data_IF_210236288516
#
_entry.id   IF_210236288516
#
_cell.length_a   1.000
_cell.length_b   1.000
_cell.length_c   1.000
_cell.angle_alpha   90.00
_cell.angle_beta   90.00
_cell.angle_gamma   90.00
#
_symmetry.space_group_name_H-M   'P 1'
#
loop_
_entity.id
_entity.type
_entity.pdbx_description
1 polymer ?
#
# COMPACT_ATOMS: atom_id res chain seq x y z
N UNK A 1 17.17 7.55 17.19
CA UNK A 1 16.42 6.70 17.68
C UNK A 1 14.89 6.98 17.48
N UNK A 2 14.80 6.85 16.45
CA UNK A 2 12.93 7.19 15.46
C UNK A 2 12.30 6.40 16.41
N UNK A 3 10.92 6.77 16.60
CA UNK A 3 9.66 5.75 16.94
C UNK A 3 9.23 6.23 15.47
N UNK A 4 8.55 4.53 15.50
CA UNK A 4 8.14 4.33 13.96
C UNK A 4 8.36 2.85 13.74
N UNK A 5 7.87 2.54 12.29
CA UNK A 5 8.08 0.63 12.36
C UNK A 5 9.14 0.28 11.60
N UNK A 6 9.84 1.71 11.52
CA UNK A 6 11.53 1.47 10.93
C UNK A 6 11.23 0.26 9.75
N UNK A 7 10.92 0.61 8.68
CA UNK A 7 10.87 -0.11 7.16
C UNK A 7 12.47 0.14 6.92
N UNK A 8 12.79 -0.72 5.75
CA UNK A 8 14.08 -0.91 4.97
C UNK A 8 13.46 -1.17 3.81
N UNK A 9 13.65 -0.32 2.75
CA UNK A 9 13.57 -1.17 1.66
C UNK A 9 14.51 -1.65 0.31
N UNK A 10 15.11 -2.45 0.08
CA UNK A 10 16.70 -2.67 -0.76
C UNK A 10 15.94 -3.11 -2.02
N UNK A 11 16.31 -2.38 -3.27
CA UNK A 11 16.18 -2.54 -4.72
C UNK A 11 17.63 -3.40 -4.76
N UNK A 12 17.72 -4.80 -5.18
CA UNK A 12 18.78 -5.76 -6.02
C UNK A 12 18.31 -5.69 -7.41
N UNK A 13 18.85 -4.82 -8.73
CA UNK A 13 18.14 -4.63 -9.39
C UNK A 13 19.22 -6.30 -10.36
N UNK A 14 20.44 -6.20 -9.77
CA UNK A 14 21.18 -7.28 -10.46
C UNK A 14 20.45 -8.64 -10.24
N UNK A 15 19.56 -9.05 -9.18
CA UNK A 15 18.63 -10.18 -9.09
C UNK A 15 17.39 -10.09 -9.34
N UNK A 16 17.53 -8.79 -9.61
CA UNK A 16 15.53 -8.94 -9.63
C UNK A 16 15.33 -9.05 -8.69
N UNK A 17 15.67 -8.31 -7.51
CA UNK A 17 14.92 -8.91 -6.15
C UNK A 17 14.70 -7.52 -5.52
N UNK A 18 13.33 -7.63 -4.72
CA UNK A 18 12.71 -6.60 -3.83
C UNK A 18 13.09 -7.19 -2.17
N UNK A 19 14.16 -6.86 -1.67
CA UNK A 19 14.24 -6.43 0.12
C UNK A 19 13.27 -5.47 0.87
N UNK A 20 12.49 -6.18 1.93
CA UNK A 20 11.39 -5.35 2.99
C UNK A 20 11.68 -6.02 3.72
N UNK A 21 12.18 -4.94 5.13
CA UNK A 21 12.54 -5.28 6.51
C UNK A 21 11.61 -4.73 6.66
N UNK A 22 10.91 -4.77 8.15
CA UNK A 22 10.31 -4.36 9.38
C UNK A 22 10.85 -4.33 11.02
N UNK A 23 10.97 -3.72 11.80
CA UNK A 23 11.34 -3.24 12.61
C UNK A 23 12.74 -3.03 12.50
N UNK A 24 13.29 -2.41 11.88
CA UNK A 24 15.04 -2.75 11.64
C UNK A 24 15.06 -1.86 12.87
N UNK A 25 16.58 -2.54 12.95
CA UNK A 25 17.80 -1.88 13.86
C UNK A 25 18.82 -2.45 13.38
N UNK A 26 19.98 -1.16 13.98
CA UNK A 26 21.28 -1.72 13.48
C UNK A 26 21.89 -1.60 15.06
N UNK A 27 22.42 -2.91 14.75
CA UNK A 27 23.48 -3.00 16.13
C UNK A 27 25.05 -3.22 16.21
N UNK A 28 25.89 -3.61 17.18
CA UNK A 28 26.94 -3.85 17.28
C UNK A 28 27.74 -5.08 15.79
N UNK A 29 27.19 -6.09 15.90
CA UNK A 29 26.60 -7.26 15.07
C UNK A 29 26.14 -7.20 13.42
N UNK A 30 25.18 -6.04 13.44
CA UNK A 30 25.13 -5.01 12.05
C UNK A 30 23.61 -4.98 12.06
N UNK A 31 22.96 -5.38 10.94
CA UNK A 31 21.37 -4.62 10.90
C UNK A 31 20.73 -6.12 11.01
N UNK A 32 19.24 -5.74 12.03
CA UNK A 32 18.78 -6.81 12.42
C UNK A 32 17.51 -6.24 11.91
N UNK A 33 16.28 -6.91 11.92
CA UNK A 33 14.87 -6.61 11.42
C UNK A 33 13.97 -7.62 11.95
N UNK A 34 12.75 -7.81 12.59
CA UNK A 34 11.70 -8.72 13.28
C UNK A 34 10.80 -9.26 12.07
N UNK A 35 11.04 -8.56 10.87
CA UNK A 35 10.56 -9.35 9.28
C UNK A 35 11.18 -8.90 8.24
N UNK A 36 11.45 -9.83 7.42
CA UNK A 36 12.11 -9.83 5.80
C UNK A 36 11.44 -10.45 4.92
N UNK A 37 10.88 -9.68 4.10
CA UNK A 37 10.74 -10.52 2.51
C UNK A 37 11.33 -10.22 1.47
N UNK A 38 11.13 -10.83 0.63
CA UNK A 38 12.08 -10.76 -0.50
C UNK A 38 10.99 -10.93 -1.83
N UNK A 39 10.86 -10.29 -2.67
CA UNK A 39 9.66 -10.29 -3.88
C UNK A 39 10.60 -10.36 -5.18
N UNK A 40 10.20 -11.02 -5.95
CA UNK A 40 10.81 -11.28 -7.54
C UNK A 40 10.19 -9.89 -8.09
N UNK A 41 10.91 -9.17 -8.50
CA UNK A 41 10.63 -7.84 -9.90
C UNK A 41 10.23 -8.06 -11.11
N UNK A 42 10.47 -9.41 -11.54
CA UNK A 42 9.95 -9.99 -12.76
C UNK A 42 8.73 -10.15 -12.72
N UNK A 43 8.27 -10.64 -11.46
CA UNK A 43 6.65 -11.71 -11.67
C UNK A 43 5.94 -10.62 -10.37
N UNK A 44 4.68 -11.43 -10.80
CA UNK A 44 3.41 -11.28 -9.65
C UNK A 44 3.54 -12.10 -8.74
N UNK A 45 4.21 -13.02 -8.79
CA UNK A 45 4.15 -13.82 -7.49
C UNK A 45 4.19 -13.35 -6.51
N UNK A 46 3.34 -14.11 -5.90
CA UNK A 46 2.44 -13.96 -4.24
C UNK A 46 3.38 -14.46 -3.02
N UNK A 47 3.79 -13.98 -1.62
CA UNK A 47 3.91 -14.79 -0.92
C UNK A 47 2.86 -16.21 -0.30
N UNK A 48 3.99 -17.10 -0.09
CA UNK A 48 2.83 -18.32 0.53
C UNK A 48 1.59 -17.67 1.03
N UNK A 49 0.38 -18.47 0.91
CA UNK A 49 -0.63 -18.37 1.37
C UNK A 49 -0.40 -18.21 3.42
N UNK A 50 -1.01 -17.26 3.94
CA UNK A 50 -0.67 -16.91 5.38
C UNK A 50 0.45 -16.52 6.02
N UNK A 51 1.27 -15.88 4.83
CA UNK A 51 2.53 -15.53 4.90
C UNK A 51 2.25 -13.77 5.00
N UNK A 52 2.89 -12.99 6.11
CA UNK A 52 2.72 -12.22 6.41
C UNK A 52 3.82 -11.48 5.66
N UNK A 53 4.23 -10.27 5.23
CA UNK A 53 5.48 -9.36 4.46
C UNK A 53 5.75 -8.70 5.87
N UNK A 54 6.62 -7.28 5.48
CA UNK A 54 7.21 -6.29 6.00
C UNK A 54 5.88 -5.36 6.26
N UNK A 55 4.34 -5.48 5.46
CA UNK A 55 3.60 -5.18 5.43
C UNK A 55 2.47 -6.34 5.74
N UNK A 56 1.33 -5.92 6.47
CA UNK A 56 0.54 -6.72 7.31
C UNK A 56 -0.45 -8.09 6.15
N UNK A 57 -0.72 -7.24 5.30
CA UNK A 57 -1.17 -8.19 4.15
C UNK A 57 -0.39 -9.17 3.88
N UNK A 58 1.00 -9.25 3.85
CA UNK A 58 1.91 -10.16 2.59
C UNK A 58 2.02 -9.68 1.82
N UNK A 59 1.72 -8.71 1.08
CA UNK A 59 2.16 -7.33 -0.02
C UNK A 59 3.35 -6.63 0.32
N UNK A 60 4.24 -6.27 -1.24
CA UNK A 60 5.11 -5.35 -1.27
C UNK A 60 4.84 -4.01 -1.02
N UNK A 61 5.58 -3.15 -0.24
CA UNK A 61 5.68 -1.82 0.21
C UNK A 61 5.71 -1.43 -1.16
N UNK A 62 7.08 -1.21 -1.84
CA UNK A 62 7.36 -1.07 -2.95
C UNK A 62 6.75 -0.30 -3.83
N UNK A 63 6.03 -0.89 -4.48
CA UNK A 63 5.36 -0.86 -5.77
C UNK A 63 3.48 0.25 -5.61
N UNK A 64 3.50 0.28 -3.94
CA UNK A 64 2.30 1.23 -3.93
C UNK A 64 2.74 2.58 -3.02
N UNK A 65 4.41 2.19 -3.00
CA UNK A 65 4.77 3.90 -2.32
C UNK A 65 4.12 5.15 -3.41
N UNK A 66 3.82 6.46 -2.98
CA UNK A 66 3.40 7.46 -3.99
C UNK A 66 4.98 7.90 -4.42
N UNK A 67 5.42 8.54 -5.55
CA UNK A 67 6.87 9.00 -5.27
C UNK A 67 6.66 10.24 -5.69
N UNK A 68 7.33 11.27 -5.60
CA UNK A 68 7.64 12.45 -6.32
C UNK A 68 7.31 13.01 -7.77
N UNK A 69 7.97 11.62 -8.55
CA UNK A 69 7.77 11.48 -9.81
C UNK A 69 6.04 11.47 -10.52
N UNK A 70 5.86 10.33 -9.75
CA UNK A 70 4.36 9.88 -9.77
C UNK A 70 3.11 11.34 -9.56
N UNK A 71 3.46 11.86 -8.41
CA UNK A 71 3.13 13.68 -8.44
C UNK A 71 2.93 14.43 -9.39
N UNK A 72 4.49 14.52 -10.27
CA UNK A 72 4.72 15.03 -11.14
C UNK A 72 4.19 14.99 -12.14
N UNK A 73 4.39 13.59 -12.84
CA UNK A 73 3.45 12.95 -13.62
C UNK A 73 1.91 13.31 -13.81
N UNK A 74 1.31 14.06 -13.05
CA UNK A 74 0.02 14.40 -12.91
C UNK A 74 -1.31 13.05 -12.87
N UNK A 75 -0.72 12.13 -12.16
CA UNK A 75 -1.51 10.91 -11.70
C UNK A 75 -0.36 9.98 -10.79
N UNK A 76 -0.85 9.01 -10.45
CA UNK A 76 -0.37 8.27 -9.84
C UNK A 76 -0.82 7.02 -10.58
N UNK A 77 0.51 6.21 -11.31
CA UNK A 77 -0.46 5.03 -12.23
C UNK A 77 0.00 3.66 -11.45
N UNK A 78 -0.34 3.44 -10.24
CA UNK A 78 -0.77 2.26 -9.54
C UNK A 78 -1.37 2.26 -8.45
N UNK A 79 -2.03 1.00 -8.15
CA UNK A 79 -2.29 1.31 -7.28
C UNK A 79 -2.11 1.44 -5.60
N UNK A 80 -2.23 2.25 -4.74
CA UNK A 80 -1.83 2.56 -3.52
C UNK A 80 -1.94 1.80 -2.50
N UNK A 81 -1.40 1.89 -1.41
CA UNK A 81 -1.51 1.32 -0.13
C UNK A 81 -2.24 2.28 0.52
N UNK A 82 -3.07 1.02 1.27
CA UNK A 82 -4.19 2.24 2.71
C UNK A 82 -3.62 1.45 3.88
N UNK A 83 -3.22 2.38 5.16
CA UNK A 83 -3.94 1.56 6.66
C UNK A 83 -4.88 2.16 7.07
N UNK A 84 -5.45 0.73 7.83
CA UNK A 84 -6.99 1.36 8.48
C UNK A 84 -6.46 0.62 10.05
N UNK A 85 -7.59 1.20 11.28
CA UNK A 85 -7.40 1.50 12.21
C UNK A 85 -7.70 -0.12 12.67
N UNK A 86 -9.13 -0.72 11.59
CA UNK A 86 -9.28 -2.02 12.46
C UNK A 86 -9.62 -2.70 10.86
N UNK A 87 -9.39 -3.97 10.76
CA UNK A 87 -9.86 -4.54 9.75
C UNK A 87 -10.32 -6.05 10.57
N UNK A 88 -11.08 -7.23 9.58
CA UNK A 88 -11.33 -8.29 9.52
C UNK A 88 -10.55 -9.26 9.65
N UNK A 89 -10.72 -10.49 10.62
CA UNK A 89 -9.83 -11.34 10.11
C UNK A 89 -9.67 -12.01 9.37
N UNK A 90 -10.03 -11.77 8.05
CA UNK A 90 -9.49 -12.03 6.75
C UNK A 90 -8.50 -11.29 5.82
N UNK A 91 -8.69 -11.90 5.06
CA UNK A 91 -7.81 -11.50 3.78
C UNK A 91 -8.22 -11.95 2.54
N UNK A 92 -8.50 -11.12 0.99
CA UNK A 92 -8.93 -11.41 0.00
C UNK A 92 -7.63 -11.09 -1.19
N UNK A 93 -7.51 -11.69 -2.32
CA UNK A 93 -6.12 -11.24 -3.32
C UNK A 93 -6.50 -9.80 -3.53
N UNK A 94 -5.08 -9.56 -4.00
CA UNK A 94 -4.09 -9.47 -3.59
C UNK A 94 -3.16 -10.35 -2.63
N UNK A 95 -3.63 -10.10 -1.33
CA UNK A 95 -3.16 -10.29 0.27
C UNK A 95 -3.46 -11.59 0.31
N UNK A 96 -1.79 -12.27 1.12
CA UNK A 96 -1.88 -13.40 1.54
C UNK A 96 -1.81 -13.54 3.46
N UNK A 97 -2.46 -12.26 4.06
CA UNK A 97 -2.60 -12.74 5.49
C UNK A 97 -3.07 -11.63 5.80
N UNK A 98 -3.81 -12.16 6.80
CA UNK A 98 -4.28 -10.78 7.81
C UNK A 98 -3.75 -10.89 9.22
N UNK A 99 -3.90 -9.57 9.88
CA UNK A 99 -3.14 -9.06 11.11
C UNK A 99 -4.25 -8.43 12.48
N UNK A 100 -5.68 -9.14 12.09
CA UNK A 100 -6.79 -8.70 13.02
C UNK A 100 -7.04 -9.33 13.37
N UNK A 101 -8.09 -9.35 14.83
CA UNK A 101 -9.27 -10.93 15.70
C UNK A 101 -10.12 -10.41 15.38
N UNK A 102 -10.33 -9.18 15.04
CA UNK A 102 -12.10 -8.75 14.77
C UNK A 102 -12.80 -9.77 13.80
N UNK A 103 -13.88 -10.31 14.23
CA UNK A 103 -14.57 -10.83 12.99
C UNK A 103 -15.80 -10.21 12.91
N UNK A 104 -16.43 -8.99 12.60
CA UNK A 104 -17.62 -8.20 12.11
C UNK A 104 -17.24 -8.05 11.27
N UNK A 105 -18.27 -8.69 10.18
CA UNK A 105 -18.16 -8.44 8.79
C UNK A 105 -18.32 -7.16 8.50
N UNK A 106 -18.19 -6.01 9.00
CA UNK A 106 -19.17 -4.85 8.35
C UNK A 106 -17.17 -4.40 8.26
N UNK A 107 -16.55 -4.94 8.74
CA UNK A 107 -14.75 -4.51 8.73
C UNK A 107 -14.14 -4.96 7.29
N UNK A 108 -13.49 -3.88 6.41
CA UNK A 108 -13.18 -4.49 5.41
C UNK A 108 -11.56 -6.11 5.87
N UNK A 109 -11.22 -6.42 4.99
CA UNK A 109 -10.26 -7.54 4.60
C UNK A 109 -9.10 -7.14 4.06
N UNK A 110 -8.09 -7.28 4.33
CA UNK A 110 -6.82 -7.38 4.06
C UNK A 110 -6.75 -7.41 2.28
N UNK A 111 -6.11 -6.89 1.76
CA UNK A 111 -6.22 -6.88 0.08
C UNK A 111 -6.91 -6.61 -0.65
N UNK A 112 -8.61 -5.87 0.09
CA UNK A 112 -9.74 -5.05 -0.79
C UNK A 112 -9.30 -3.88 -1.35
N UNK A 113 -9.56 -3.99 -2.33
CA UNK A 113 -9.53 -2.41 -2.85
C UNK A 113 -10.75 -1.64 -2.60
N UNK A 114 -10.21 -0.55 -2.68
CA UNK A 114 -10.95 1.02 -2.52
C UNK A 114 -11.10 1.87 -3.64
N UNK A 115 -12.01 2.02 -4.12
CA UNK A 115 -11.48 3.20 -5.11
C UNK A 115 -12.04 4.47 -5.42
N UNK A 116 -11.91 5.27 -5.36
CA UNK A 116 -12.17 6.82 -5.41
C UNK A 116 -13.43 6.72 -6.25
N UNK A 117 -14.41 7.16 -5.69
CA UNK A 117 -16.29 7.16 -6.89
C UNK A 117 -15.66 8.23 -8.15
N UNK A 118 -16.22 7.86 -9.14
CA UNK A 118 -15.99 8.28 -10.45
C UNK A 118 -16.68 10.01 -10.46
N UNK A 119 -17.62 10.11 -9.74
CA UNK A 119 -18.45 11.32 -9.81
C UNK A 119 -17.95 11.95 -8.22
N UNK A 120 -16.87 11.54 -7.69
CA UNK A 120 -15.99 12.81 -6.67
C UNK A 120 -15.29 13.78 -7.20
N UNK A 121 -15.79 15.63 -6.76
CA UNK A 121 -14.98 16.37 -8.00
C UNK A 121 -13.57 16.57 -7.28
N UNK A 122 -12.50 16.56 -8.14
CA UNK A 122 -11.43 17.13 -7.78
C UNK A 122 -10.54 18.21 -7.77
N UNK A 123 -12.34 18.77 -8.09
CA UNK A 123 -11.46 20.71 -8.53
C UNK A 123 -11.25 21.47 -6.85
N UNK A 124 -10.83 22.80 -6.54
CA UNK A 124 -10.32 22.66 -5.35
C UNK A 124 -9.01 21.85 -4.90
N UNK A 125 -8.94 21.26 -5.00
CA UNK A 125 -7.07 20.43 -5.00
C UNK A 125 -6.17 20.65 -5.56
N UNK A 126 -5.14 20.57 -5.08
CA UNK A 126 -3.57 20.87 -5.66
C UNK A 126 -3.07 20.25 -6.50
N UNK A 127 -2.37 20.80 -7.01
CA UNK A 127 -2.37 19.69 -8.46
C UNK A 127 -1.72 18.40 -7.96
N UNK A 128 -0.86 18.14 -6.80
CA UNK A 128 -0.05 17.27 -6.24
C UNK A 128 -1.26 15.95 -5.61
N UNK A 129 -2.08 16.47 -5.25
CA UNK A 129 -3.43 15.90 -4.47
C UNK A 129 -4.42 15.34 -5.66
N UNK A 130 -4.38 16.75 -6.38
CA UNK A 130 -5.12 15.97 -7.88
C UNK A 130 -4.39 14.79 -8.23
N UNK A 131 -3.24 14.33 -8.76
CA UNK A 131 -2.21 13.06 -9.03
C UNK A 131 -2.81 12.06 -8.51
N UNK A 132 -2.52 12.38 -6.82
CA UNK A 132 -3.50 10.98 -5.91
C UNK A 132 -4.51 10.67 -6.38
N UNK A 133 -5.44 11.87 -6.15
CA UNK A 133 -7.32 11.57 -6.64
C UNK A 133 -7.67 10.93 -7.73
N UNK A 134 -6.54 11.29 -8.66
CA UNK A 134 -7.15 10.57 -10.69
C UNK A 134 -6.34 9.03 -9.79
N UNK A 135 -5.05 8.81 -9.36
CA UNK A 135 -5.04 7.45 -9.28
C UNK A 135 -5.66 6.82 -8.77
N UNK A 136 -6.30 7.45 -7.31
CA UNK A 136 -7.14 6.42 -6.55
C UNK A 136 -8.90 6.23 -7.34
N UNK A 137 -9.21 7.00 -8.43
CA UNK A 137 -10.08 6.56 -9.20
C UNK A 137 -10.15 5.57 -10.24
N UNK A 138 -8.92 5.63 -10.68
CA UNK A 138 -8.22 4.71 -11.66
C UNK A 138 -7.48 3.64 -11.05
N UNK A 139 -6.92 2.99 -10.48
CA UNK A 139 -6.61 2.21 -9.64
C UNK A 139 -6.36 2.16 -8.44
N UNK A 140 -7.43 2.81 -7.76
CA UNK A 140 -7.84 2.34 -5.84
C UNK A 140 -6.28 2.64 -5.09
N UNK A 141 -7.03 1.80 -4.06
CA UNK A 141 -5.67 1.45 -3.33
C UNK A 141 -6.24 0.30 -2.31
N UNK A 142 -5.12 -0.44 -2.08
CA UNK A 142 -5.36 -1.85 -1.53
C UNK A 142 -5.04 -1.66 0.22
N UNK A 143 -6.15 -2.08 0.91
CA UNK A 143 -5.79 -2.52 2.62
C UNK A 143 -4.67 -3.29 3.16
N UNK A 144 -3.79 -2.44 3.17
CA UNK A 144 -2.25 -3.37 3.56
C UNK A 144 -1.99 -3.25 4.76
N UNK A 145 -2.34 -2.75 6.04
CA UNK A 145 -2.54 -2.91 7.03
C UNK A 145 -3.04 -1.99 8.11
N UNK A 146 -2.47 -2.48 9.67
CA UNK A 146 -3.34 -2.16 10.70
C UNK A 146 -2.38 -0.95 11.08
N UNK A 147 -2.90 0.53 11.60
CA UNK A 147 -2.48 1.79 11.32
C UNK A 147 -3.23 2.69 11.84
N UNK A 148 -2.77 4.17 11.16
CA UNK A 148 -3.53 5.42 11.33
C UNK A 148 -4.87 4.64 10.16
N UNK A 149 -5.97 5.41 10.77
CA UNK A 149 -7.13 5.27 9.52
C UNK A 149 -6.57 6.36 8.55
N UNK A 150 -6.63 5.89 7.19
CA UNK A 150 -6.82 5.98 5.86
C UNK A 150 -5.62 6.70 5.47
N UNK A 151 -4.45 6.38 6.68
CA UNK A 151 -3.20 7.04 5.83
C UNK A 151 -2.28 6.27 4.48
N UNK A 152 -1.87 6.88 3.48
CA UNK A 152 -1.17 6.57 2.25
C UNK A 152 0.12 6.54 2.86
N UNK A 153 1.23 5.78 2.32
CA UNK A 153 2.17 5.50 2.01
C UNK A 153 2.68 6.31 1.23
N UNK A 154 3.81 7.91 1.14
CA UNK A 154 4.17 8.78 0.69
C UNK A 154 5.77 8.40 0.84
N UNK A 155 6.60 8.49 -0.53
CA UNK A 155 8.18 8.61 -0.28
C UNK A 155 8.49 9.79 0.14
N UNK A 156 9.43 10.06 1.09
CA UNK A 156 10.15 11.66 1.86
C UNK A 156 10.74 12.29 0.57
N UNK A 157 10.20 13.31 0.35
CA UNK A 157 10.68 13.98 -0.71
C UNK A 157 10.23 15.58 -0.48
N UNK A 158 10.95 16.35 -0.37
CA UNK A 158 10.97 17.74 0.36
C UNK A 158 9.61 18.72 -0.91
N UNK A 159 9.59 18.65 -1.83
CA UNK A 159 9.06 18.51 -3.06
C UNK A 159 7.52 18.37 -3.10
N UNK A 160 7.39 17.21 -2.50
CA UNK A 160 5.73 17.05 -2.19
C UNK A 160 5.34 18.08 -1.18
N UNK A 161 4.04 18.26 -1.69
CA UNK A 161 3.13 19.42 -1.14
C UNK A 161 2.02 19.65 -1.17
N UNK A 162 0.89 19.77 -0.50
CA UNK A 162 -0.33 19.76 -0.48
C UNK A 162 -1.09 18.61 -0.79
N UNK A 163 -0.52 17.69 0.27
CA UNK A 163 -1.11 16.27 0.10
C UNK A 163 -1.71 16.34 1.40
N UNK A 164 -1.46 17.32 2.66
CA UNK A 164 -2.80 17.17 3.42
C UNK A 164 -4.16 17.61 3.21
N UNK A 165 -4.46 18.01 2.07
CA UNK A 165 -5.78 18.49 1.56
C UNK A 165 -6.26 16.97 0.98
N UNK A 166 -5.84 16.09 1.33
CA UNK A 166 -6.51 14.91 0.66
C UNK A 166 -7.15 14.55 2.34
N UNK A 167 -6.43 14.92 3.47
CA UNK A 167 -7.99 14.73 4.72
C UNK A 167 -9.05 15.25 3.93
N UNK A 168 -9.62 16.15 3.37
CA UNK A 168 -11.20 16.74 3.14
C UNK A 168 -11.87 15.17 2.39
N UNK A 169 -10.85 14.06 1.65
CA UNK A 169 -11.77 13.01 1.31
C UNK A 169 -12.27 11.96 2.42
N UNK A 170 -13.39 11.20 2.46
CA UNK A 170 -14.23 10.66 3.67
C UNK A 170 -14.15 9.14 3.21
N UNK A 171 -14.27 8.23 3.97
CA UNK A 171 -14.30 6.75 3.35
C UNK A 171 -15.82 7.02 2.74
N UNK A 172 -16.97 7.67 3.08
CA UNK A 172 -17.81 7.53 2.26
C UNK A 172 -17.43 7.82 0.82
N UNK A 173 -16.75 8.43 0.10
CA UNK A 173 -16.36 9.27 -1.07
C UNK A 173 -15.66 7.88 -1.94
N UNK A 174 -15.73 6.62 -1.14
CA UNK A 174 -14.92 5.08 -1.97
C UNK A 174 -15.71 4.28 -2.12
N UNK A 175 -15.62 3.19 -2.97
CA UNK A 175 -16.23 2.21 -3.26
C UNK A 175 -15.08 1.05 -3.24
N UNK A 176 -15.64 -0.11 -2.93
CA UNK A 176 -15.53 -1.46 -3.02
C UNK A 176 -15.39 -2.04 -3.85
N UNK A 177 -14.21 -2.15 -4.49
CA UNK A 177 -14.15 -2.78 -6.31
C UNK A 177 -14.24 -4.53 -5.43
N UNK A 178 -14.96 -5.63 -6.59
CA UNK A 178 -14.47 -6.78 -6.13
C UNK A 178 -13.08 -7.01 -6.92
N UNK A 179 -11.96 -7.56 -6.06
CA UNK A 179 -10.99 -8.02 -6.31
C UNK A 179 -11.17 -8.84 -7.62
N UNK A 180 -10.43 -8.86 -8.62
CA UNK A 180 -10.06 -10.11 -9.65
C UNK A 180 -9.72 -11.12 -8.82
N UNK A 181 -9.99 -12.34 -9.01
CA UNK A 181 -9.31 -13.53 -8.62
C UNK A 181 -7.52 -14.06 -9.34
N UNK A 182 -7.16 -14.71 -8.38
CA UNK A 182 -5.63 -14.41 -8.80
C UNK A 182 -5.07 -14.91 -10.29
N UNK A 183 -6.07 -15.55 -11.40
CA UNK A 183 -6.35 -16.03 -12.51
C UNK A 183 -7.34 -14.99 -13.65
N UNK A 184 -7.40 -13.45 -12.85
CA UNK A 184 -8.11 -12.68 -13.98
C UNK A 184 -7.13 -11.59 -14.31
N UNK A 185 -7.33 -11.28 -15.17
CA UNK A 185 -6.80 -9.86 -15.43
C UNK A 185 -5.16 -10.35 -16.43
N UNK A 186 -4.15 -9.33 -17.10
CA UNK A 186 -3.27 -9.41 -17.88
C UNK A 186 -1.95 -9.53 -16.55
N UNK A 187 -1.26 -10.94 -16.27
CA UNK A 187 0.20 -11.07 -15.60
C UNK A 187 0.67 -10.69 -16.49
N UNK A 188 2.38 -10.38 -16.19
CA UNK A 188 3.84 -10.72 -16.30
C UNK A 188 3.69 -12.17 -16.00
N UNK A 189 4.22 -13.23 -17.82
CA UNK A 189 4.63 -14.07 -17.49
C UNK A 189 6.29 -14.14 -16.80
#
# INVERSE_FOLDING_TARGET
>A
NGRGDRHVIVIDPRNGRLHEFFATKRTNAGWQAAQASTFDLASNKLRPEGWTSADAAGLPILPAVIRFDDLKSGMVRHAMRVTLRKTRRAYVYPATHFASRLTDPNLPRMGERLRLRADFDLSGFPPQAQAVLKGLKKFGMLVADNGVNWCLSVAPDKRIKGLEELTRVKGRDFEVVVAPGPNAGPRSK
#
